data_IF_809820405112
#
_entry.id   IF_809820405112
#
_cell.length_a   1.000
_cell.length_b   1.000
_cell.length_c   1.000
_cell.angle_alpha   90.00
_cell.angle_beta   90.00
_cell.angle_gamma   90.00
#
_symmetry.space_group_name_H-M   'P 1'
#
loop_
_entity.id
_entity.type
_entity.pdbx_description
1 polymer ?
#
# COMPACT_ATOMS: atom_id res chain seq x y z
N UNK A 1 22.37 17.26 12.49
CA UNK A 1 21.70 16.20 11.78
C UNK A 1 22.41 16.21 10.27
N UNK A 2 22.57 15.49 9.48
CA UNK A 2 22.72 15.10 8.28
C UNK A 2 21.78 14.94 6.90
N UNK A 3 21.55 16.80 6.84
CA UNK A 3 20.40 17.16 6.40
C UNK A 3 20.60 16.70 4.93
N UNK A 4 22.05 16.54 4.44
CA UNK A 4 22.26 16.44 3.31
C UNK A 4 22.02 14.48 2.42
N UNK A 5 22.77 13.80 3.54
CA UNK A 5 22.14 12.07 3.19
C UNK A 5 20.49 12.18 3.15
N UNK A 6 19.84 13.04 3.94
CA UNK A 6 18.54 12.79 3.63
C UNK A 6 18.09 13.03 2.46
N UNK A 7 18.09 14.35 2.09
CA UNK A 7 17.73 14.96 0.87
C UNK A 7 18.17 14.07 0.20
N UNK A 8 19.66 13.49 -0.35
CA UNK A 8 19.59 11.94 -1.53
C UNK A 8 18.54 11.21 -1.18
N UNK A 9 18.19 11.01 -0.03
CA UNK A 9 17.28 9.67 0.09
C UNK A 9 16.15 10.03 -0.50
N UNK A 10 15.31 11.18 0.40
CA UNK A 10 14.28 12.01 -0.57
C UNK A 10 13.82 12.11 -2.08
N UNK A 11 15.57 12.74 -2.44
CA UNK A 11 14.93 12.86 -4.13
C UNK A 11 15.41 11.46 -5.09
N UNK A 12 16.19 10.31 -4.61
CA UNK A 12 16.32 9.10 -5.00
C UNK A 12 14.24 8.19 -4.61
N UNK A 13 13.73 8.66 -3.87
CA UNK A 13 12.43 8.40 -3.92
C UNK A 13 11.64 8.95 -5.01
N UNK A 14 12.07 10.33 -4.72
CA UNK A 14 10.85 10.74 -5.92
C UNK A 14 11.14 10.34 -7.34
N UNK A 15 12.48 10.47 -7.49
CA UNK A 15 12.93 9.79 -8.85
C UNK A 15 12.18 8.22 -9.26
N UNK A 16 12.20 7.33 -8.13
CA UNK A 16 11.85 5.58 -8.23
C UNK A 16 10.38 6.32 -8.60
N UNK A 17 9.36 7.28 -7.48
CA UNK A 17 7.93 7.20 -7.66
C UNK A 17 7.45 7.98 -9.22
N UNK A 18 8.70 9.03 -10.06
CA UNK A 18 8.60 9.25 -11.02
C UNK A 18 8.15 8.28 -12.00
N UNK A 19 9.15 7.09 -12.05
CA UNK A 19 8.69 6.27 -12.96
C UNK A 19 7.69 5.08 -12.80
N UNK A 20 6.65 5.48 -11.90
CA UNK A 20 5.67 4.37 -11.61
C UNK A 20 4.60 5.40 -12.39
N UNK A 21 4.85 6.41 -12.48
CA UNK A 21 3.58 7.46 -13.42
C UNK A 21 3.38 6.77 -14.99
N UNK A 22 4.77 6.19 -15.33
CA UNK A 22 4.85 4.97 -16.51
C UNK A 22 3.46 4.16 -16.74
N UNK A 23 3.47 3.61 -15.92
CA UNK A 23 2.33 2.67 -15.76
C UNK A 23 1.13 2.93 -16.15
N UNK A 24 0.46 3.73 -15.16
CA UNK A 24 -1.29 4.63 -15.71
C UNK A 24 -0.49 5.87 -16.88
N UNK A 25 0.52 5.91 -17.14
CA UNK A 25 0.08 6.57 -19.07
C UNK A 25 0.09 5.49 -19.82
N UNK A 26 0.61 4.32 -19.65
CA UNK A 26 0.53 2.97 -20.39
C UNK A 26 -0.83 2.69 -20.43
N UNK A 27 -1.65 2.11 -19.22
CA UNK A 27 -2.88 2.16 -18.93
C UNK A 27 -3.72 3.12 -19.84
N UNK A 28 -3.52 4.66 -19.81
CA UNK A 28 -3.85 5.68 -20.83
C UNK A 28 -4.00 5.41 -22.38
N UNK A 29 -2.77 4.38 -22.93
CA UNK A 29 -3.03 4.25 -24.01
C UNK A 29 -3.37 2.82 -24.71
N UNK A 30 -3.26 1.68 -23.39
CA UNK A 30 -4.34 0.80 -23.98
C UNK A 30 -5.95 1.41 -24.46
N UNK A 31 -6.48 2.12 -22.81
CA UNK A 31 -7.91 2.27 -23.42
C UNK A 31 -8.33 3.86 -24.10
N UNK A 32 -6.94 4.16 -24.60
CA UNK A 32 -7.25 5.54 -25.52
C UNK A 32 -7.84 6.12 -24.91
N UNK A 33 -7.84 6.75 -23.23
CA UNK A 33 -8.58 7.78 -22.32
C UNK A 33 -8.15 8.82 -22.48
N UNK A 34 -6.95 9.92 -23.37
CA UNK A 34 -6.68 10.88 -23.36
C UNK A 34 -6.00 11.55 -21.88
N UNK A 35 -5.86 10.62 -20.86
CA UNK A 35 -5.35 11.16 -19.19
C UNK A 35 -4.06 10.79 -19.42
N UNK A 36 -3.69 9.87 -20.76
CA UNK A 36 -2.01 9.64 -20.60
C UNK A 36 -0.75 11.48 -20.30
N UNK A 37 -1.36 12.18 -21.29
CA UNK A 37 -0.69 14.01 -20.60
C UNK A 37 -0.57 14.03 -19.65
N UNK A 38 -1.66 14.03 -18.65
CA UNK A 38 -1.02 14.70 -17.27
C UNK A 38 -0.14 13.38 -16.72
N UNK A 39 -0.36 12.16 -16.48
CA UNK A 39 0.93 10.60 -16.05
C UNK A 39 2.34 11.32 -16.46
N UNK A 40 1.99 11.81 -17.90
CA UNK A 40 3.69 11.70 -18.39
C UNK A 40 4.12 13.47 -18.36
N UNK A 41 3.73 14.51 -17.94
CA UNK A 41 3.87 15.38 -17.33
C UNK A 41 4.25 15.24 -15.91
N UNK A 42 3.65 14.57 -15.23
CA UNK A 42 3.82 14.43 -13.53
C UNK A 42 5.46 13.65 -13.89
N UNK A 43 5.55 12.91 -14.58
CA UNK A 43 6.70 11.98 -14.47
C UNK A 43 7.54 12.71 -14.99
N UNK A 44 8.19 14.01 -15.88
CA UNK A 44 9.17 14.55 -16.14
C UNK A 44 9.00 15.82 -15.02
N UNK A 45 7.81 15.89 -14.53
CA UNK A 45 7.91 17.27 -13.81
C UNK A 45 8.51 16.33 -11.91
N UNK A 46 8.13 15.80 -11.57
CA UNK A 46 8.76 14.37 -10.58
C UNK A 46 9.97 14.04 -10.50
N UNK A 47 10.38 13.78 -12.12
CA UNK A 47 12.17 13.63 -12.30
C UNK A 47 13.16 14.35 -12.28
N UNK A 48 12.03 15.82 -12.81
CA UNK A 48 13.47 16.87 -12.44
C UNK A 48 13.27 17.14 -11.46
N UNK A 49 12.80 17.59 -10.04
CA UNK A 49 12.56 17.51 -8.89
C UNK A 49 13.29 16.45 -8.27
N UNK A 50 12.91 15.79 -8.27
CA UNK A 50 14.37 14.33 -7.81
C UNK A 50 15.77 14.34 -7.65
N UNK A 51 15.32 14.32 -8.88
CA UNK A 51 17.23 14.62 -9.73
C UNK A 51 17.90 16.11 -9.28
N UNK A 52 17.21 16.78 -8.72
CA UNK A 52 17.66 18.26 -8.80
C UNK A 52 18.17 18.17 -6.96
N UNK A 53 16.81 17.72 -6.28
CA UNK A 53 17.10 17.07 -4.91
C UNK A 53 18.38 15.99 -5.01
N UNK A 54 18.40 14.93 -5.67
CA UNK A 54 19.37 13.73 -5.38
C UNK A 54 20.76 14.58 -5.78
N UNK A 55 20.97 14.94 -7.21
CA UNK A 55 22.43 15.04 -7.87
C UNK A 55 23.39 15.67 -6.93
N UNK A 56 23.37 17.06 -6.20
CA UNK A 56 24.15 17.68 -5.72
C UNK A 56 24.76 16.82 -4.02
N UNK A 57 23.65 16.05 -3.93
CA UNK A 57 24.16 15.18 -3.29
C UNK A 57 24.43 13.85 -2.73
N UNK A 58 24.57 13.23 -4.21
CA UNK A 58 24.59 11.82 -4.61
C UNK A 58 26.17 11.22 -3.96
N UNK A 59 27.17 12.17 -3.42
CA UNK A 59 28.21 11.85 -3.03
C UNK A 59 28.49 11.52 -1.37
N UNK A 60 27.22 12.11 -0.73
CA UNK A 60 26.78 11.81 0.80
C UNK A 60 26.30 10.88 1.34
N UNK A 61 27.17 9.90 2.01
CA UNK A 61 26.89 8.43 2.53
C UNK A 61 27.02 8.70 3.86
N UNK A 62 26.73 9.42 4.71
CA UNK A 62 26.86 9.39 6.20
C UNK A 62 26.22 8.60 6.73
N UNK A 63 26.18 8.01 7.48
CA UNK A 63 25.82 7.09 8.50
C UNK A 63 24.55 7.47 9.54
N UNK A 64 23.02 7.35 8.87
CA UNK A 64 22.02 7.63 9.35
C UNK A 64 21.98 7.53 10.85
N UNK A 65 21.83 8.20 11.92
CA UNK A 65 21.36 8.08 13.46
C UNK A 65 19.25 7.69 13.41
N UNK A 66 19.50 7.55 14.22
CA UNK A 66 17.52 7.18 14.77
C UNK A 66 16.79 8.39 14.06
N UNK A 67 16.96 10.10 14.78
CA UNK A 67 16.46 10.84 14.75
C UNK A 67 16.42 11.03 13.12
N UNK A 68 17.76 10.56 11.84
CA UNK A 68 17.35 10.89 10.90
C UNK A 68 16.70 9.76 10.07
N UNK A 69 16.78 8.58 10.81
CA UNK A 69 15.20 7.60 10.27
C UNK A 69 13.83 8.30 10.19
N UNK A 70 14.01 8.83 11.41
CA UNK A 70 11.94 9.69 11.72
C UNK A 70 11.79 10.28 10.59
N UNK A 71 13.20 10.91 10.68
CA UNK A 71 12.63 12.40 9.68
C UNK A 71 12.68 11.96 8.15
N UNK A 72 12.85 10.85 7.87
CA UNK A 72 12.97 10.56 6.67
C UNK A 72 11.51 9.68 6.32
N UNK A 73 11.09 9.12 7.16
CA UNK A 73 9.93 8.11 7.42
C UNK A 73 8.92 9.51 7.39
N UNK A 74 8.42 10.53 7.93
CA UNK A 74 7.63 11.78 7.81
C UNK A 74 7.89 12.02 6.19
N UNK A 75 9.06 12.53 6.02
CA UNK A 75 9.42 12.85 4.44
C UNK A 75 8.95 12.11 3.71
N UNK A 76 8.84 11.11 3.80
CA UNK A 76 8.55 9.65 2.86
C UNK A 76 6.98 9.72 2.63
N UNK A 77 6.10 10.04 3.64
CA UNK A 77 4.80 10.28 3.56
C UNK A 77 4.49 11.46 2.90
N UNK A 78 4.76 12.56 3.23
CA UNK A 78 4.70 14.15 3.43
C UNK A 78 4.99 14.09 1.39
N UNK A 79 6.24 13.95 0.93
CA UNK A 79 6.58 14.34 -0.52
C UNK A 79 6.12 13.24 -1.09
N UNK A 80 5.90 12.07 -0.92
CA UNK A 80 5.58 10.84 -1.88
C UNK A 80 3.68 11.20 -2.01
N UNK A 81 3.44 11.79 -1.03
CA UNK A 81 1.56 12.40 -1.31
C UNK A 81 1.40 13.53 -2.28
N UNK A 82 2.21 14.74 -1.55
CA UNK A 82 2.78 16.08 -2.71
C UNK A 82 2.78 15.67 -3.78
N UNK A 83 4.00 14.56 -4.17
CA UNK A 83 3.92 14.28 -5.81
C UNK A 83 3.11 13.41 -6.32
N UNK A 84 2.16 13.05 -5.90
CA UNK A 84 1.46 11.90 -6.05
C UNK A 84 0.33 12.80 -5.86
N UNK A 85 0.03 13.85 -5.97
CA UNK A 85 -0.80 14.80 -6.18
C UNK A 85 -1.20 15.32 -7.36
N UNK A 86 -0.02 15.22 -7.65
CA UNK A 86 0.47 16.12 -9.73
C UNK A 86 -0.71 15.79 -10.25
N UNK A 87 -0.59 14.27 -10.93
CA UNK A 87 -1.61 13.77 -11.86
C UNK A 87 -2.90 13.90 -11.99
N UNK A 88 -3.48 14.30 -10.91
CA UNK A 88 -4.98 14.80 -9.99
C UNK A 88 -4.75 15.81 -10.69
N UNK A 89 -3.61 17.26 -10.28
CA UNK A 89 -3.38 18.40 -10.85
C UNK A 89 -3.66 18.77 -12.09
N UNK A 90 -2.81 17.53 -12.91
CA UNK A 90 -2.43 18.24 -14.34
C UNK A 90 -3.46 17.50 -15.00
N UNK A 91 -4.53 16.49 -15.17
CA UNK A 91 -5.83 15.74 -15.41
C UNK A 91 -6.82 16.61 -15.65
N UNK A 92 -6.91 17.10 -17.07
CA UNK A 92 -8.42 17.88 -17.08
C UNK A 92 -9.69 17.31 -16.58
N UNK A 93 -9.68 15.59 -16.63
CA UNK A 93 -10.79 15.07 -15.71
C UNK A 93 -10.27 14.35 -15.05
N UNK A 94 -10.31 13.67 -13.45
CA UNK A 94 -11.45 15.13 -13.15
C UNK A 94 -10.95 16.42 -12.84
N UNK A 95 -11.64 17.29 -13.09
CA UNK A 95 -11.28 18.59 -12.62
C UNK A 95 -11.02 18.83 -11.09
N UNK A 96 -10.39 18.99 -10.39
CA UNK A 96 -9.95 18.72 -8.95
C UNK A 96 -9.61 20.17 -8.66
N UNK A 97 -10.04 20.42 -7.45
CA UNK A 97 -9.56 21.63 -6.60
C UNK A 97 -7.93 20.66 -6.46
N UNK A 98 -7.10 21.76 -5.81
CA UNK A 98 -5.99 21.60 -5.24
C UNK A 98 -6.02 20.93 -3.97
N UNK A 99 -6.55 21.08 -3.31
CA UNK A 99 -7.03 20.75 -2.22
C UNK A 99 -7.55 19.33 -1.93
N UNK A 100 -8.33 19.11 -3.15
CA UNK A 100 -8.84 17.68 -3.52
C UNK A 100 -7.96 16.41 -3.96
N UNK A 101 -7.43 17.08 -4.90
CA UNK A 101 -5.98 16.38 -5.55
C UNK A 101 -4.99 16.19 -4.28
N UNK A 102 -4.88 16.68 -3.51
CA UNK A 102 -4.26 16.29 -2.03
C UNK A 102 -4.63 15.32 -0.99
N UNK A 103 -5.91 15.43 -0.94
CA UNK A 103 -7.10 14.70 0.05
C UNK A 103 -6.87 13.33 -1.21
N UNK A 104 -7.09 13.55 -1.81
CA UNK A 104 -7.21 11.76 -2.89
C UNK A 104 -6.09 11.23 -3.19
N UNK A 105 -4.79 11.97 -2.74
CA UNK A 105 -3.33 11.00 -3.62
C UNK A 105 -3.22 11.14 -1.77
N UNK A 106 -3.59 11.71 -0.53
CA UNK A 106 -2.73 11.39 0.84
C UNK A 106 -3.89 10.08 1.23
N UNK A 107 -5.05 10.33 0.84
CA UNK A 107 -6.13 9.13 1.23
C UNK A 107 -5.16 7.81 0.47
N UNK A 108 -5.50 7.62 -0.89
CA UNK A 108 -4.47 6.89 -1.60
C UNK A 108 -3.45 5.94 -0.90
N UNK A 109 -2.61 6.94 -0.88
CA UNK A 109 -0.85 7.00 -0.60
C UNK A 109 -1.21 5.81 1.08
N UNK A 110 -1.73 6.92 1.52
CA UNK A 110 -2.02 5.98 3.36
C UNK A 110 -2.98 4.82 3.60
N UNK A 111 -3.47 4.61 2.34
CA UNK A 111 -4.36 3.27 2.74
C UNK A 111 -5.69 3.82 3.53
N UNK A 112 -6.10 4.93 3.25
CA UNK A 112 -7.27 5.52 3.98
C UNK A 112 -8.50 4.90 3.17
N UNK A 113 -8.37 5.35 1.69
CA UNK A 113 -9.67 4.53 1.39
C UNK A 113 -10.56 6.07 1.00
N UNK A 114 -10.60 7.12 1.75
CA UNK A 114 -11.51 8.34 1.67
C UNK A 114 -11.38 8.65 0.42
N UNK A 115 -12.53 9.02 -0.05
CA UNK A 115 -12.94 9.70 -1.63
C UNK A 115 -13.92 11.20 -1.42
N UNK A 116 -12.68 12.15 -1.85
CA UNK A 116 -14.23 13.32 -2.51
C UNK A 116 -14.46 13.16 -4.09
N UNK A 117 -13.99 12.31 -4.95
CA UNK A 117 -14.81 12.09 -6.19
C UNK A 117 -16.16 11.37 -6.27
N UNK A 118 -16.63 11.66 -7.34
CA UNK A 118 -17.94 11.19 -7.51
C UNK A 118 -18.53 10.61 -8.83
N UNK A 119 -18.97 10.18 -9.23
CA UNK A 119 -19.05 9.34 -10.55
C UNK A 119 -18.25 8.65 -11.30
N UNK A 120 -17.35 8.19 -10.27
CA UNK A 120 -16.03 6.91 -10.60
C UNK A 120 -16.00 6.29 -12.30
N UNK A 121 -17.39 5.73 -12.25
CA UNK A 121 -17.73 4.86 -13.21
C UNK A 121 -17.71 5.83 -15.06
N UNK A 122 -17.63 6.98 -14.38
CA UNK A 122 -17.22 7.97 -15.99
C UNK A 122 -16.04 8.18 -16.27
N UNK A 123 -14.90 7.55 -15.34
CA UNK A 123 -13.40 8.84 -15.04
C UNK A 123 -12.54 7.65 -15.92
N UNK A 124 -11.50 8.45 -16.41
CA UNK A 124 -11.01 8.08 -17.11
C UNK A 124 -9.80 6.82 -16.72
N UNK A 125 -9.86 5.50 -17.27
CA UNK A 125 -9.31 4.47 -16.69
C UNK A 125 -7.55 4.87 -16.01
N UNK A 126 -6.94 5.69 -16.82
CA UNK A 126 -5.87 5.80 -15.33
C UNK A 126 -6.16 6.19 -14.81
N UNK A 127 -7.00 7.33 -14.42
CA UNK A 127 -6.79 8.30 -13.00
C UNK A 127 -7.54 7.02 -11.90
N UNK A 128 -8.44 6.01 -12.82
CA UNK A 128 -9.05 4.90 -11.73
C UNK A 128 -8.06 4.28 -11.20
N UNK A 129 -6.92 3.78 -12.37
CA UNK A 129 -5.71 2.47 -11.90
C UNK A 129 -4.60 3.25 -11.37
N UNK A 130 -4.67 4.37 -11.43
CA UNK A 130 -3.80 5.55 -10.58
C UNK A 130 -4.13 5.23 -9.13
N UNK A 131 -5.30 5.47 -8.74
CA UNK A 131 -5.68 5.39 -7.33
C UNK A 131 -5.39 4.13 -6.51
N UNK A 132 -5.77 3.35 -7.31
CA UNK A 132 -5.41 1.80 -6.90
C UNK A 132 -4.24 1.42 -6.80
N UNK A 133 -3.50 2.12 -7.26
CA UNK A 133 -2.09 1.80 -7.34
C UNK A 133 -1.06 2.33 -6.59
N UNK A 134 -2.05 3.95 -5.83
CA UNK A 134 -1.13 4.74 -4.96
C UNK A 134 -1.48 3.65 -3.37
N UNK A 135 -3.15 2.97 -3.59
CA UNK A 135 -3.01 2.03 -2.53
C UNK A 135 -2.28 1.22 -2.12
N UNK A 136 -2.08 0.11 -3.70
CA UNK A 136 -0.84 -1.08 -3.65
C UNK A 136 0.56 -0.30 -3.16
N UNK A 137 1.08 0.91 -3.77
CA UNK A 137 2.27 1.38 -2.54
C UNK A 137 2.18 1.77 -1.42
N UNK A 138 1.20 2.75 -1.29
CA UNK A 138 1.18 2.43 0.24
C UNK A 138 0.91 1.44 1.15
N UNK A 139 0.14 0.13 1.30
CA UNK A 139 0.21 -0.75 1.45
C UNK A 139 1.96 -1.62 1.78
N UNK A 140 2.47 -1.88 0.69
CA UNK A 140 3.96 -1.93 0.43
C UNK A 140 4.88 -1.30 1.13
N UNK A 141 4.71 -0.10 1.26
CA UNK A 141 5.24 0.98 1.88
C UNK A 141 4.62 0.94 3.23
N UNK A 142 3.58 0.24 4.13
CA UNK A 142 3.98 0.57 5.37
C UNK A 142 4.59 -1.06 5.71
N UNK A 143 4.31 -1.57 4.84
CA UNK A 143 4.94 -3.16 5.52
C UNK A 143 6.03 -3.30 5.72
N UNK A 144 6.90 -2.37 4.74
CA UNK A 144 8.45 -2.45 5.09
C UNK A 144 8.69 -1.66 5.89
N UNK A 145 8.27 -0.44 6.00
CA UNK A 145 8.87 0.46 7.26
C UNK A 145 8.74 -0.11 8.43
N UNK A 146 7.05 -0.90 8.81
CA UNK A 146 6.95 -1.40 9.81
C UNK A 146 8.46 -2.74 10.52
N UNK A 147 8.80 -3.16 9.08
CA UNK A 147 10.05 -3.91 9.54
C UNK A 147 11.17 -3.36 9.54
N UNK A 148 11.64 -2.52 8.87
CA UNK A 148 12.77 -1.41 9.59
C UNK A 148 12.68 -0.92 10.47
N UNK A 149 11.55 -0.12 10.58
CA UNK A 149 11.57 0.97 12.13
C UNK A 149 11.66 -0.03 13.07
N UNK A 150 10.42 -0.95 13.30
CA UNK A 150 10.26 -1.75 14.52
C UNK A 150 11.47 -2.07 15.54
N UNK A 151 12.67 -2.83 14.48
CA UNK A 151 14.37 -3.42 15.49
C UNK A 151 15.06 -1.94 16.24
N UNK A 152 14.80 -0.71 15.40
CA UNK A 152 15.48 0.65 15.66
C UNK A 152 14.38 1.51 16.97
N UNK A 153 12.95 1.38 17.01
CA UNK A 153 12.55 1.41 17.87
C UNK A 153 12.06 0.64 19.07
N UNK A 154 12.99 -0.34 19.41
CA UNK A 154 13.33 -1.05 20.65
C UNK A 154 11.83 -1.74 21.09
N UNK A 155 10.72 -1.69 20.05
CA UNK A 155 9.37 -2.15 20.69
C UNK A 155 9.25 -3.72 20.17
N UNK A 156 9.37 -5.18 20.78
CA UNK A 156 9.43 -6.39 20.64
C UNK A 156 10.63 -6.76 21.13
N UNK A 157 11.09 -6.17 22.43
CA UNK A 157 12.21 -7.15 22.80
C UNK A 157 13.59 -7.61 22.43
N UNK A 158 13.89 -6.55 21.36
CA UNK A 158 15.61 -7.01 20.78
C UNK A 158 16.34 -5.76 21.16
N UNK A 159 15.81 -4.91 22.40
CA UNK A 159 17.08 -4.94 23.15
C UNK A 159 17.56 -5.51 24.43
N UNK A 160 16.53 -6.88 24.40
CA UNK A 160 17.33 -7.67 25.34
C UNK A 160 18.03 -8.74 24.88
N UNK A 161 17.43 -9.00 23.56
CA UNK A 161 18.29 -9.78 22.35
C UNK A 161 20.13 -9.15 21.89
N UNK A 162 20.35 -7.81 22.24
CA UNK A 162 21.53 -7.07 22.17
C UNK A 162 21.92 -6.70 23.48
N UNK A 163 21.49 -7.11 24.54
CA UNK A 163 22.00 -7.47 26.17
C UNK A 163 22.30 -9.08 26.27
N UNK A 164 22.00 -9.85 25.86
CA UNK A 164 22.28 -11.57 26.04
C UNK A 164 23.46 -11.64 25.12
N UNK A 165 23.92 -11.00 23.46
CA UNK A 165 24.72 -11.64 22.72
C UNK A 165 26.43 -11.03 23.05
N UNK A 166 27.45 -12.03 23.63
CA UNK A 166 28.49 -12.20 23.87
C UNK A 166 29.50 -11.51 22.10
N UNK A 167 30.50 -10.44 22.75
CA UNK A 167 31.17 -10.17 21.97
C UNK A 167 31.02 -9.74 20.40
N UNK A 168 32.22 -10.06 19.39
CA UNK A 168 31.99 -8.65 18.55
C UNK A 168 31.42 -9.06 17.19
N UNK A 169 30.03 -9.90 17.27
CA UNK A 169 28.82 -10.12 16.64
C UNK A 169 27.76 -9.14 16.74
N UNK A 170 27.62 -7.75 17.74
CA UNK A 170 27.06 -7.01 18.04
C UNK A 170 27.31 -6.04 16.75
N UNK A 171 28.58 -5.91 15.79
CA UNK A 171 28.89 -5.23 14.74
C UNK A 171 28.35 -6.39 13.50
N UNK A 172 27.69 -7.29 13.78
CA UNK A 172 27.10 -7.84 12.51
C UNK A 172 26.14 -6.99 11.67
N UNK A 173 26.37 -6.06 10.84
CA UNK A 173 25.45 -5.61 10.18
C UNK A 173 24.03 -5.69 9.37
N UNK A 174 23.20 -5.50 10.51
CA UNK A 174 21.51 -5.58 10.47
C UNK A 174 20.94 -5.15 8.91
N UNK A 175 22.75 -4.22 8.27
CA UNK A 175 21.71 -4.02 6.72
C UNK A 175 21.27 -4.61 5.63
N UNK A 176 21.87 -5.96 5.27
CA UNK A 176 21.81 -7.15 4.33
C UNK A 176 20.56 -8.01 4.89
N UNK A 177 19.85 -8.02 5.93
CA UNK A 177 19.06 -8.87 6.45
C UNK A 177 17.89 -8.01 6.28
N UNK A 178 17.69 -6.85 6.32
CA UNK A 178 16.28 -5.65 6.06
C UNK A 178 16.13 -5.87 4.55
N UNK A 179 17.60 -5.96 3.97
CA UNK A 179 16.94 -5.95 2.30
C UNK A 179 16.83 -7.02 1.92
N UNK A 180 17.35 -8.32 1.85
CA UNK A 180 16.35 -9.76 1.75
C UNK A 180 15.57 -9.47 2.62
N UNK A 181 14.98 -9.01 3.46
CA UNK A 181 13.30 -9.48 4.37
C UNK A 181 12.56 -8.34 3.48
N UNK A 182 12.73 -7.54 2.99
CA UNK A 182 11.65 -6.58 1.90
C UNK A 182 11.93 -7.12 0.70
N UNK A 183 12.81 -8.09 0.50
CA UNK A 183 12.46 -8.59 -0.98
C UNK A 183 11.43 -9.65 -0.74
N UNK A 184 11.38 -10.25 0.20
CA UNK A 184 10.71 -11.55 0.72
C UNK A 184 9.08 -11.26 0.36
N UNK A 185 9.16 -9.91 1.41
CA UNK A 185 8.12 -9.63 1.50
C UNK A 185 7.40 -8.74 0.37
N UNK A 186 7.87 -8.35 -0.48
CA UNK A 186 7.43 -7.64 -1.60
C UNK A 186 6.92 -9.12 -2.50
N UNK A 187 7.75 -9.78 -2.71
CA UNK A 187 7.08 -10.88 -3.23
C UNK A 187 5.98 -11.59 -2.67
N UNK A 188 6.19 -12.08 -1.18
CA UNK A 188 4.60 -12.39 -0.97
C UNK A 188 3.40 -11.22 -1.04
N UNK A 189 4.04 -10.25 -1.46
CA UNK A 189 2.30 -8.88 -1.17
C UNK A 189 2.35 -8.85 -2.74
N UNK A 190 2.62 -9.60 -3.66
CA UNK A 190 2.92 -9.73 -5.16
C UNK A 190 1.67 -10.53 -5.15
N UNK A 191 2.67 -11.76 -4.89
CA UNK A 191 1.66 -13.17 -4.94
C UNK A 191 0.52 -13.28 -4.31
N UNK A 192 -0.05 -12.62 -3.07
CA UNK A 192 -1.43 -12.27 -2.77
C UNK A 192 -2.00 -11.70 -3.44
N UNK A 193 -0.94 -10.56 -4.11
CA UNK A 193 -1.97 -9.53 -5.69
C UNK A 193 -2.81 -10.13 -6.47
N UNK A 194 -1.38 -11.10 -6.94
CA UNK A 194 -1.96 -11.92 -8.34
C UNK A 194 -3.13 -12.82 -7.96
N UNK A 195 -2.93 -13.58 -7.04
CA UNK A 195 -3.60 -14.66 -6.58
C UNK A 195 -5.46 -13.95 -6.05
N UNK A 196 -5.47 -12.83 -5.48
CA UNK A 196 -6.62 -12.15 -5.49
C UNK A 196 -7.25 -11.53 -6.67
N UNK A 197 -6.27 -11.28 -7.31
CA UNK A 197 -6.61 -10.16 -8.33
C UNK A 197 -7.19 -11.75 -9.64
N UNK A 198 -6.69 -12.72 -9.99
CA UNK A 198 -7.22 -13.43 -10.59
C UNK A 198 -8.57 -14.77 -9.98
N UNK A 199 -8.61 -14.28 -8.50
CA UNK A 199 -9.78 -15.10 -7.81
C UNK A 199 -10.60 -14.52 -8.34
N UNK A 200 -10.73 -13.06 -8.38
CA UNK A 200 -12.20 -11.71 -8.58
C UNK A 200 -12.33 -11.88 -10.45
N UNK A 201 -11.25 -12.17 -10.78
CA UNK A 201 -11.68 -12.34 -12.65
C UNK A 201 -12.69 -13.87 -12.46
N UNK A 202 -12.25 -14.93 -11.70
CA UNK A 202 -12.93 -16.18 -12.08
C UNK A 202 -13.97 -16.01 -11.27
N UNK A 203 -14.21 -15.42 -10.64
CA UNK A 203 -15.81 -14.84 -9.40
C UNK A 203 -16.51 -14.05 -11.02
N UNK A 204 -16.25 -13.74 -11.83
CA UNK A 204 -16.78 -13.03 -13.25
C UNK A 204 -16.63 -11.30 -13.16
N UNK A 205 -15.80 -10.40 -11.94
CA UNK A 205 -15.33 -9.56 -12.87
C UNK A 205 -14.57 -9.06 -13.88
N UNK A 206 -14.45 -7.76 -14.59
CA UNK A 206 -13.80 -7.23 -15.50
C UNK A 206 -12.16 -7.42 -15.04
N UNK A 207 -11.42 -8.04 -16.41
CA UNK A 207 -10.07 -7.83 -15.86
C UNK A 207 -9.28 -6.64 -14.74
N UNK A 208 -9.76 -5.44 -15.93
CA UNK A 208 -9.15 -4.07 -15.06
C UNK A 208 -9.78 -3.48 -13.24
N UNK A 209 -10.80 -4.09 -13.26
CA UNK A 209 -12.00 -4.05 -11.92
C UNK A 209 -10.84 -5.11 -10.59
N UNK A 210 -11.02 -6.21 -11.10
CA UNK A 210 -10.31 -7.33 -10.17
C UNK A 210 -9.22 -6.80 -10.35
N UNK A 211 -7.78 -6.26 -10.77
CA UNK A 211 -6.85 -5.98 -11.06
C UNK A 211 -7.10 -4.54 -9.68
N UNK A 212 -7.70 -3.62 -10.06
CA UNK A 212 -8.15 -2.51 -9.18
C UNK A 212 -8.03 -2.82 -7.75
N UNK A 213 -9.18 -3.53 -7.82
CA UNK A 213 -9.86 -3.95 -6.31
C UNK A 213 -8.88 -5.29 -5.38
N UNK A 214 -8.16 -5.65 -6.08
CA UNK A 214 -6.83 -7.21 -5.86
C UNK A 214 -5.87 -5.66 -5.07
N UNK A 215 -5.14 -4.69 -5.70
CA UNK A 215 -4.54 -3.70 -4.88
C UNK A 215 -5.22 -2.64 -4.04
N UNK A 216 -6.25 -2.44 -3.70
CA UNK A 216 -6.80 -2.38 -3.01
C UNK A 216 -7.22 -2.67 -1.53
N UNK A 217 -7.75 -4.18 -1.99
CA UNK A 217 -7.98 -5.09 -1.14
C UNK A 217 -6.74 -5.88 -0.04
N UNK A 218 -5.27 -5.82 -1.12
CA UNK A 218 -4.41 -6.53 0.01
C UNK A 218 -3.54 -5.50 0.37
N UNK A 219 -3.42 -4.14 0.30
CA UNK A 219 -3.28 -3.03 0.41
C UNK A 219 -4.44 -2.44 1.80
N UNK A 220 -5.41 -3.21 2.32
CA UNK A 220 -6.69 -2.80 2.64
C UNK A 220 -6.71 -1.18 3.21
N UNK A 221 -6.80 -1.04 2.06
CA UNK A 221 -7.09 0.83 1.71
C UNK A 221 -8.57 0.47 1.32
N UNK A 222 -9.53 -0.21 0.74
CA UNK A 222 -10.75 0.16 0.62
C UNK A 222 -11.02 1.12 -1.24
N UNK A 223 -10.37 1.67 -1.86
CA UNK A 223 -10.70 2.10 -2.93
C UNK A 223 -11.65 1.07 -4.38
N UNK A 224 -12.65 1.79 -4.71
CA UNK A 224 -12.69 1.39 -6.13
C UNK A 224 -13.18 1.75 -7.47
N UNK A 225 -12.90 1.26 -7.95
CA UNK A 225 -13.23 1.60 -9.63
C UNK A 225 -14.52 2.24 -9.82
N UNK A 226 -15.60 1.84 -9.10
CA UNK A 226 -17.38 2.34 -8.83
C UNK A 226 -17.53 3.02 -7.61
N UNK A 227 -18.49 3.46 -8.12
CA UNK A 227 -19.09 4.32 -6.88
C UNK A 227 -19.64 3.60 -5.81
N UNK A 228 -20.22 2.58 -5.98
CA UNK A 228 -21.05 1.69 -5.52
C UNK A 228 -20.14 0.76 -4.18
N UNK A 229 -19.06 1.18 -5.02
CA UNK A 229 -17.80 -0.26 -4.27
C UNK A 229 -18.03 -1.33 -4.79
N UNK A 230 -17.72 -2.40 -3.29
CA UNK A 230 -18.06 -3.79 -3.98
C UNK A 230 -19.71 -3.82 -4.23
N UNK A 231 -20.51 -2.85 -3.51
CA UNK A 231 -21.74 -3.32 -4.13
C UNK A 231 -22.23 -2.88 -5.60
N UNK A 232 -21.33 -3.03 -6.10
CA UNK A 232 -21.38 -2.32 -7.93
C UNK A 232 -21.95 -4.13 -8.21
N UNK A 233 -21.00 -4.85 -8.17
CA UNK A 233 -21.52 -6.78 -8.09
C UNK A 233 -22.41 -7.29 -7.93
N UNK A 234 -22.88 -6.78 -6.91
CA UNK A 234 -24.18 -7.44 -6.47
C UNK A 234 -23.83 -9.22 -5.95
N UNK A 235 -22.59 -9.50 -5.81
CA UNK A 235 -22.06 -11.14 -5.91
C UNK A 235 -21.79 -11.57 -4.46
N UNK A 236 -21.90 -12.82 -3.94
CA UNK A 236 -21.53 -13.05 -2.72
C UNK A 236 -20.50 -13.45 -2.84
N UNK A 237 -20.52 -14.46 -3.91
CA UNK A 237 -19.10 -15.28 -4.50
C UNK A 237 -17.61 -13.79 -4.30
N UNK A 238 -17.88 -12.81 -4.81
CA UNK A 238 -16.93 -11.35 -4.76
C UNK A 238 -16.73 -11.09 -3.32
N UNK A 239 -18.16 -10.76 -2.25
CA UNK A 239 -18.06 -10.53 -1.17
C UNK A 239 -16.95 -11.54 -0.18
N UNK A 240 -17.36 -12.61 -0.29
CA UNK A 240 -16.54 -13.85 -0.19
C UNK A 240 -15.01 -13.66 -0.37
N UNK A 241 -14.35 -13.87 -1.57
CA UNK A 241 -13.35 -13.78 -1.69
C UNK A 241 -12.71 -12.67 -1.08
N UNK A 242 -13.08 -11.42 -1.46
CA UNK A 242 -12.88 -9.92 -0.65
C UNK A 242 -12.52 -10.34 0.83
N UNK A 243 -13.42 -10.50 1.49
CA UNK A 243 -12.85 -10.98 3.29
C UNK A 243 -12.31 -11.24 3.25
N UNK A 244 -12.18 -13.27 2.53
CA UNK A 244 -11.09 -14.05 3.15
C UNK A 244 -9.68 -13.25 2.62
N UNK A 245 -9.62 -12.91 1.62
CA UNK A 245 -8.06 -11.64 1.44
C UNK A 245 -8.07 -10.94 2.09
N UNK A 246 -8.92 -10.36 2.45
CA UNK A 246 -8.52 -8.88 3.76
C UNK A 246 -8.30 -9.82 5.34
N UNK A 247 -8.43 -10.83 5.32
CA UNK A 247 -8.65 -11.91 6.51
C UNK A 247 -6.79 -11.67 6.55
N UNK A 248 -6.59 -12.73 4.95
CA UNK A 248 -4.97 -13.15 4.90
C UNK A 248 -4.17 -11.80 5.39
N UNK A 249 -4.59 -10.39 4.55
CA UNK A 249 -4.09 -9.21 4.61
C UNK A 249 -3.53 -8.91 5.87
N UNK A 250 -4.49 -8.88 6.28
CA UNK A 250 -4.78 -8.86 8.03
C UNK A 250 -3.68 -8.81 8.93
N UNK A 251 -3.38 -10.18 8.24
CA UNK A 251 -2.47 -11.01 9.39
C UNK A 251 -0.86 -10.51 9.05
N UNK A 252 -0.20 -10.70 10.63
CA UNK A 252 1.29 -10.10 10.78
C UNK A 252 1.83 -10.85 9.07
N UNK A 253 2.41 -10.18 8.51
CA UNK A 253 3.44 -10.47 7.03
C UNK A 253 4.40 -11.03 8.11
N UNK A 254 4.91 -11.24 8.90
CA UNK A 254 5.93 -12.06 9.50
C UNK A 254 5.58 -13.57 9.45
N UNK A 255 4.15 -13.89 9.97
CA UNK A 255 3.84 -15.29 9.83
C UNK A 255 3.80 -15.66 8.43
N UNK A 256 3.32 -14.95 7.01
CA UNK A 256 3.55 -15.25 5.85
C UNK A 256 4.69 -15.79 5.34
N UNK A 257 5.54 -14.91 6.14
CA UNK A 257 7.60 -15.22 5.92
C UNK A 257 7.68 -16.04 6.46
N UNK A 258 7.68 -16.49 7.47
CA UNK A 258 7.50 -17.99 8.30
C UNK A 258 7.08 -18.99 7.36
N UNK A 259 5.94 -18.92 7.07
CA UNK A 259 5.15 -20.01 5.98
C UNK A 259 6.13 -20.04 5.05
N UNK A 260 6.67 -19.07 4.17
CA UNK A 260 7.43 -19.11 3.01
C UNK A 260 9.02 -19.96 3.35
N UNK A 261 9.73 -19.56 4.27
CA UNK A 261 10.73 -20.01 5.28
C UNK A 261 10.70 -21.48 5.30
N UNK A 262 9.70 -22.47 5.13
CA UNK A 262 9.32 -23.81 4.98
C UNK A 262 9.00 -24.20 6.39
N UNK A 263 8.11 -23.52 7.19
CA UNK A 263 7.21 -23.47 8.65
C UNK A 263 6.09 -24.52 8.44
N UNK A 264 5.61 -25.22 9.19
CA UNK A 264 4.13 -25.64 8.96
C UNK A 264 3.23 -24.70 9.12
N UNK A 265 2.43 -24.91 8.70
CA UNK A 265 0.89 -23.82 8.76
C UNK A 265 0.45 -24.01 9.81
N UNK A 266 1.34 -24.87 11.13
CA UNK A 266 0.67 -24.71 12.53
C UNK A 266 1.44 -23.65 13.35
N UNK A 267 1.94 -22.97 12.27
CA UNK A 267 2.79 -20.99 12.78
C UNK A 267 1.59 -20.64 13.09
N UNK A 268 0.19 -20.12 12.73
CA UNK A 268 -0.48 -19.35 12.60
C UNK A 268 -1.52 -19.55 13.75
N UNK A 269 -1.41 -20.86 13.87
CA UNK A 269 -2.77 -21.25 15.27
C UNK A 269 -1.44 -21.11 16.80
N UNK A 270 -0.77 -21.01 16.87
CA UNK A 270 0.64 -20.95 17.30
C UNK A 270 0.78 -19.36 18.29
N UNK A 271 0.14 -18.53 16.79
CA UNK A 271 0.60 -16.92 17.36
C UNK A 271 -1.07 -16.34 18.02
N UNK A 272 -1.09 -15.52 18.97
CA UNK A 272 -2.36 -14.89 19.65
C UNK A 272 -2.79 -13.85 19.04
N UNK A 273 -1.93 -13.75 18.28
CA UNK A 273 -2.75 -12.23 17.90
C UNK A 273 -3.57 -12.38 16.39
N UNK A 274 -2.84 -13.78 15.59
CA UNK A 274 -3.64 -14.79 14.74
C UNK A 274 -4.93 -15.25 14.98
N UNK A 275 -4.75 -15.95 16.23
CA UNK A 275 -5.76 -16.69 17.12
C UNK A 275 -6.99 -16.08 17.07
N UNK A 276 -6.81 -14.26 17.92
CA UNK A 276 -7.40 -13.37 18.16
C UNK A 276 -8.38 -12.86 17.01
N UNK A 277 -7.58 -12.63 16.16
CA UNK A 277 -8.38 -11.99 15.18
C UNK A 277 -9.20 -12.92 14.26
N UNK A 278 -8.86 -13.87 13.94
CA UNK A 278 -9.41 -14.83 13.17
C UNK A 278 -11.17 -14.89 14.08
N UNK A 279 -10.71 -15.34 15.69
CA UNK A 279 -12.22 -15.93 16.39
C UNK A 279 -12.83 -14.32 16.52
N UNK A 280 -12.46 -13.31 16.08
CA UNK A 280 -12.94 -12.21 16.34
C UNK A 280 -14.39 -11.71 14.89
N UNK A 281 -13.33 -12.01 13.83
CA UNK A 281 -13.61 -11.78 12.51
C UNK A 281 -15.01 -13.12 12.25
N UNK A 282 -14.97 -14.20 13.04
CA UNK A 282 -15.74 -15.11 12.64
C UNK A 282 -16.73 -15.18 13.72
N UNK A 283 -16.73 -14.89 15.15
CA UNK A 283 -17.80 -14.12 15.77
C UNK A 283 -18.44 -12.64 14.75
N UNK A 284 -17.51 -11.94 14.32
CA UNK A 284 -18.56 -10.81 13.44
C UNK A 284 -19.32 -11.61 12.34
N UNK A 285 -18.58 -12.41 11.53
CA UNK A 285 -19.42 -12.57 10.68
C UNK A 285 -20.67 -13.60 11.17
N UNK A 286 -20.54 -14.30 11.99
CA UNK A 286 -21.97 -15.73 12.45
C UNK A 286 -22.43 -14.43 12.84
N UNK A 287 -22.62 -13.19 13.80
CA UNK A 287 -23.73 -12.41 14.88
C UNK A 287 -24.11 -10.84 13.40
N UNK A 288 -23.46 -10.59 12.78
CA UNK A 288 -23.74 -9.82 12.24
C UNK A 288 -24.99 -9.68 10.90
N UNK A 289 -25.20 -11.03 9.98
CA UNK A 289 -26.17 -11.34 9.62
C UNK A 289 -27.77 -11.23 9.96
N UNK A 290 -27.21 -11.79 11.67
CA UNK A 290 -28.87 -12.20 12.27
C UNK A 290 -28.99 -10.82 13.13
N UNK A 291 -27.82 -9.46 13.09
CA UNK A 291 -28.21 -8.14 13.73
C UNK A 291 -28.95 -7.37 12.69
N UNK A 292 -28.35 -7.65 11.40
CA UNK A 292 -29.08 -6.93 10.10
C UNK A 292 -30.53 -7.60 9.55
N UNK A 293 -30.57 -8.53 9.94
CA UNK A 293 -31.49 -9.22 9.47
C UNK A 293 -32.98 -8.99 10.46
N UNK A 294 -32.59 -8.78 11.60
CA UNK A 294 -33.43 -8.18 12.90
C UNK A 294 -33.87 -7.33 12.78
N UNK A 295 -32.86 -5.93 12.59
CA UNK A 295 -32.83 -4.45 11.82
C UNK A 295 -34.35 -4.29 10.86
N UNK A 296 -33.87 -5.01 9.59
CA UNK A 296 -34.63 -4.87 8.34
C UNK A 296 -35.93 -5.42 9.03
N UNK A 297 -36.35 -6.55 9.13
CA UNK A 297 -37.86 -6.66 9.93
C UNK A 297 -38.35 -6.05 10.32
N UNK A 298 -37.85 -5.26 11.46
CA UNK A 298 -38.25 -4.41 12.00
C UNK A 298 -38.49 -2.91 11.92
N UNK A 299 -37.90 -2.62 10.77
CA UNK A 299 -38.17 -0.98 10.03
C UNK A 299 -39.37 -1.28 9.09
N UNK A 300 -39.44 -2.78 8.45
CA UNK A 300 -40.79 -3.20 7.70
C UNK A 300 -42.29 -3.78 8.47
N UNK A 301 -42.34 -3.18 9.51
CA UNK A 301 -43.56 -2.92 10.01
C UNK A 301 -43.92 -1.78 9.97
#
# INVERSE_FOLDING_TARGET
MHFRAITRIVGLLVILFSGTMIIPGLVALIYRDGAGRAFTQTFFVALAIGSMLWWPNRKEKGELKSREGFLIVVLFWTVLGSVGALPFIFSESPNLTITDAFFESFSGLTTTGATTLVGLDSLPHAILFYRQMLQWFGGMGIIVLAVAILPILGVGGMQLYRAEMPGPLKDNKMRPRIAETAKTLWLIYVLLTVACALALWFAGMDAFDAIGHSFATIAIGGFSTHDASIGYFDSPTINTIIAIFLLISGCNYGLHFSLLSGRSLKVYWRDPEFACLSAYSLRWWLFVPSYCGFIMSTVRR
#
